data_IF_326625130431
#
_entry.id   IF_326625130431
#
_cell.length_a   1.000
_cell.length_b   1.000
_cell.length_c   1.000
_cell.angle_alpha   90.00
_cell.angle_beta   90.00
_cell.angle_gamma   90.00
#
_symmetry.space_group_name_H-M   'P 1'
#
loop_
_entity.id
_entity.type
_entity.pdbx_description
1 polymer ?
#
# COMPACT_ATOMS: atom_id res chain seq x y z
N UNK A 1 37.86 -4.48 -18.05
CA UNK A 1 38.42 -2.85 -18.06
C UNK A 1 37.95 -2.30 -16.87
N UNK A 2 38.86 -2.25 -16.23
CA UNK A 2 38.25 -1.48 -15.12
C UNK A 2 38.85 0.12 -14.76
N UNK A 3 38.10 1.11 -14.59
CA UNK A 3 38.81 2.25 -14.59
C UNK A 3 38.66 3.20 -13.25
N UNK A 4 39.48 3.06 -12.15
CA UNK A 4 39.41 3.80 -10.90
C UNK A 4 40.33 4.76 -11.26
N UNK A 5 38.87 6.26 -10.72
CA UNK A 5 39.24 7.87 -10.59
C UNK A 5 39.75 7.80 -9.83
N UNK A 6 41.10 8.14 -8.74
CA UNK A 6 41.67 8.42 -7.87
C UNK A 6 41.72 10.29 -8.33
N UNK A 7 41.01 11.18 -7.15
CA UNK A 7 41.20 12.46 -7.49
C UNK A 7 41.56 12.66 -6.39
N UNK A 8 43.43 13.54 -6.20
CA UNK A 8 44.59 13.96 -6.00
C UNK A 8 44.11 14.84 -5.48
N UNK A 9 44.13 15.62 -4.19
CA UNK A 9 44.04 17.07 -3.94
C UNK A 9 45.03 17.25 -2.63
N UNK A 10 45.47 18.54 -2.65
CA UNK A 10 46.82 18.48 -2.13
C UNK A 10 46.46 19.27 -0.74
N UNK A 11 47.56 18.88 0.33
CA UNK A 11 47.57 19.51 1.55
C UNK A 11 47.74 21.03 1.56
N UNK A 12 47.25 21.92 2.17
CA UNK A 12 47.67 23.04 2.43
C UNK A 12 47.66 23.35 4.15
N UNK A 13 48.63 24.06 4.25
CA UNK A 13 49.09 24.12 5.59
C UNK A 13 49.00 25.65 5.75
N UNK A 14 49.23 25.89 6.87
CA UNK A 14 48.49 27.47 7.26
C UNK A 14 49.53 28.52 7.34
N UNK A 15 48.71 29.55 7.02
CA UNK A 15 49.29 31.11 7.38
C UNK A 15 48.64 31.37 8.84
N UNK A 16 49.54 31.92 9.59
CA UNK A 16 49.22 32.11 11.25
C UNK A 16 49.04 33.86 11.07
N UNK A 17 47.89 34.58 11.78
CA UNK A 17 47.49 35.80 12.46
C UNK A 17 47.13 35.34 13.66
N UNK A 18 47.76 36.09 14.27
CA UNK A 18 47.57 35.63 15.94
C UNK A 18 46.42 36.92 16.26
N UNK A 19 45.81 35.82 17.57
CA UNK A 19 45.03 37.11 18.34
C UNK A 19 44.46 36.12 19.36
N UNK A 20 44.80 36.51 20.28
CA UNK A 20 44.08 35.69 21.83
C UNK A 20 43.03 34.72 21.93
N UNK A 21 43.19 33.97 22.78
CA UNK A 21 42.96 32.75 23.58
C UNK A 21 41.92 33.14 24.75
N UNK A 22 40.89 33.35 24.80
CA UNK A 22 40.44 32.62 26.51
C UNK A 22 40.51 30.99 26.40
N UNK A 23 40.93 30.78 27.36
CA UNK A 23 41.32 29.52 28.26
C UNK A 23 40.03 29.28 28.39
N UNK A 24 39.45 28.01 27.90
CA UNK A 24 37.89 26.98 28.70
C UNK A 24 38.20 25.69 28.84
N UNK A 25 38.36 25.35 29.98
CA UNK A 25 38.88 23.93 30.47
C UNK A 25 38.13 22.69 29.35
N UNK A 26 38.70 21.75 29.83
CA UNK A 26 38.47 20.24 28.74
C UNK A 26 37.19 19.63 29.69
N UNK A 27 35.69 19.61 29.00
CA UNK A 27 34.86 18.97 29.88
C UNK A 27 34.89 17.52 29.39
N UNK A 28 34.80 16.82 29.78
CA UNK A 28 34.64 15.30 29.42
C UNK A 28 33.78 14.47 28.20
N UNK A 29 34.52 14.21 27.46
CA UNK A 29 34.03 13.42 26.10
C UNK A 29 33.30 11.86 27.08
N UNK A 30 32.16 12.22 27.19
CA UNK A 30 31.07 11.01 27.32
C UNK A 30 30.81 9.86 26.27
N UNK A 31 31.80 9.05 26.37
CA UNK A 31 31.30 7.78 24.95
C UNK A 31 30.28 7.12 25.47
N UNK A 32 29.11 7.76 24.71
CA UNK A 32 28.35 6.90 24.57
C UNK A 32 28.39 5.29 23.84
N UNK A 33 28.58 4.41 24.74
CA UNK A 33 28.83 3.02 24.04
C UNK A 33 27.75 2.69 23.48
N UNK A 34 27.36 2.53 21.98
CA UNK A 34 26.29 1.67 21.65
C UNK A 34 26.54 0.45 21.86
N UNK A 35 25.72 -0.04 23.02
CA UNK A 35 25.63 -1.63 23.03
C UNK A 35 24.90 -1.85 22.37
N UNK A 36 25.22 -2.45 21.13
CA UNK A 36 24.36 -3.60 20.60
C UNK A 36 23.52 -4.24 21.61
N UNK A 37 22.44 -4.52 22.19
CA UNK A 37 21.84 -5.89 22.49
C UNK A 37 21.63 -6.35 21.70
N UNK A 38 22.24 -8.03 20.98
CA UNK A 38 22.01 -8.84 20.28
C UNK A 38 21.13 -9.87 21.53
N UNK A 39 19.60 -8.98 22.24
CA UNK A 39 19.08 -10.05 22.71
C UNK A 39 18.26 -10.98 21.39
N UNK A 40 18.71 -12.44 21.25
CA UNK A 40 17.33 -13.18 20.62
C UNK A 40 16.18 -12.81 21.86
N UNK A 41 15.27 -11.62 21.57
CA UNK A 41 14.35 -11.93 22.44
C UNK A 41 13.34 -12.66 21.62
N UNK A 42 12.58 -13.51 21.94
CA UNK A 42 11.08 -14.07 20.93
C UNK A 42 10.22 -12.93 20.60
N UNK A 43 9.80 -12.86 19.61
CA UNK A 43 8.98 -11.89 19.00
C UNK A 43 8.04 -11.92 20.12
N UNK A 44 7.63 -10.59 20.52
CA UNK A 44 6.85 -10.27 21.44
C UNK A 44 4.92 -10.47 20.92
N UNK A 45 4.96 -10.17 19.68
CA UNK A 45 3.65 -10.15 18.92
C UNK A 45 3.65 -11.05 17.64
N UNK A 46 2.87 -11.67 17.10
CA UNK A 46 2.79 -12.55 16.25
C UNK A 46 1.63 -12.21 15.13
N UNK A 47 1.89 -12.11 14.00
CA UNK A 47 0.44 -11.40 12.91
C UNK A 47 0.50 -12.49 12.01
N UNK A 48 -0.65 -12.88 11.38
CA UNK A 48 -0.34 -13.29 10.04
C UNK A 48 -1.31 -12.55 9.00
N UNK A 49 -0.27 -12.51 8.03
CA UNK A 49 -0.56 -11.64 7.09
C UNK A 49 -1.17 -12.79 5.19
N UNK A 50 -2.12 -12.49 4.70
CA UNK A 50 -2.19 -13.06 3.76
C UNK A 50 -1.71 -11.79 2.60
N UNK A 51 -0.80 -12.70 1.94
CA UNK A 51 -0.01 -11.48 0.54
C UNK A 51 -0.82 -12.13 -0.71
N UNK A 52 -1.72 -11.09 -1.13
CA UNK A 52 -2.21 -10.87 -2.52
C UNK A 52 -1.40 -10.00 -3.78
N UNK A 53 -0.37 -11.31 -4.55
CA UNK A 53 0.41 -10.71 -5.49
C UNK A 53 -0.78 -9.94 -6.57
N UNK A 54 -1.58 -10.93 -6.88
CA UNK A 54 -2.21 -10.13 -8.18
C UNK A 54 -1.45 -10.14 -9.34
N UNK A 55 -1.52 -9.08 -9.88
CA UNK A 55 -1.48 -9.14 -11.55
C UNK A 55 -0.38 -8.29 -12.04
N UNK A 56 0.72 -8.17 -13.14
CA UNK A 56 1.54 -7.18 -13.45
C UNK A 56 2.76 -7.19 -12.84
N UNK A 57 2.71 -5.93 -12.60
CA UNK A 57 3.82 -5.63 -11.26
C UNK A 57 3.61 -5.84 -10.16
N UNK A 58 2.14 -6.33 -9.50
CA UNK A 58 1.97 -6.59 -8.40
C UNK A 58 3.04 -7.80 -7.51
N UNK A 59 3.29 -8.62 -8.28
CA UNK A 59 4.33 -9.77 -7.55
C UNK A 59 5.80 -9.08 -7.01
N UNK A 60 6.62 -8.28 -8.08
CA UNK A 60 7.40 -7.60 -7.87
C UNK A 60 7.48 -6.17 -6.43
N UNK A 61 6.12 -5.86 -6.38
CA UNK A 61 6.07 -4.74 -5.37
C UNK A 61 5.95 -5.10 -4.10
N UNK A 62 4.99 -6.38 -4.27
CA UNK A 62 4.28 -7.13 -2.91
C UNK A 62 6.10 -8.01 -2.07
N UNK A 63 6.60 -8.60 -3.22
CA UNK A 63 8.17 -9.19 -2.62
C UNK A 63 8.80 -8.14 -2.16
N UNK A 64 8.78 -6.82 -2.67
CA UNK A 64 9.99 -5.93 -1.93
C UNK A 64 9.23 -5.75 -0.72
N UNK A 65 8.24 -5.12 -0.74
CA UNK A 65 7.03 -4.70 0.65
C UNK A 65 7.51 -5.72 1.56
N UNK A 66 7.09 -6.78 1.50
CA UNK A 66 7.23 -7.94 2.06
C UNK A 66 8.50 -7.70 2.71
N UNK A 67 9.62 -7.59 1.92
CA UNK A 67 10.76 -7.07 2.62
C UNK A 67 10.98 -6.38 3.99
N UNK A 68 10.69 -4.94 3.48
CA UNK A 68 11.23 -3.61 4.05
C UNK A 68 10.16 -4.23 5.46
N UNK A 69 8.49 -4.80 5.47
CA UNK A 69 7.63 -5.04 6.86
C UNK A 69 8.40 -6.05 7.75
N UNK A 70 9.15 -6.69 6.93
CA UNK A 70 9.76 -7.94 7.99
C UNK A 70 11.05 -7.30 8.55
N UNK A 71 11.82 -6.35 8.32
CA UNK A 71 13.25 -6.01 8.63
C UNK A 71 12.33 -4.98 9.65
N UNK A 72 11.43 -4.01 9.55
CA UNK A 72 10.82 -3.25 10.48
C UNK A 72 10.14 -3.97 11.50
N UNK A 73 9.27 -4.80 11.15
CA UNK A 73 8.89 -5.47 12.30
C UNK A 73 9.90 -6.13 13.17
N UNK A 74 11.17 -6.60 12.51
CA UNK A 74 12.44 -7.28 13.69
C UNK A 74 13.07 -6.16 14.42
N UNK A 75 12.79 -5.03 14.05
CA UNK A 75 13.46 -4.03 14.87
C UNK A 75 12.45 -3.94 16.28
N UNK A 76 11.05 -3.84 15.62
CA UNK A 76 9.84 -3.74 17.03
C UNK A 76 9.86 -5.08 17.18
N UNK A 77 10.48 -5.98 17.41
CA UNK A 77 10.38 -7.66 17.84
C UNK A 77 8.72 -7.91 17.61
N UNK A 78 8.38 -7.96 16.63
CA UNK A 78 7.45 -8.15 15.93
C UNK A 78 7.73 -9.25 14.77
N UNK A 79 7.00 -10.52 15.10
CA UNK A 79 7.10 -12.16 14.11
C UNK A 79 5.69 -11.61 13.46
N UNK A 80 5.86 -11.94 11.60
CA UNK A 80 4.90 -11.64 10.55
C UNK A 80 5.21 -13.50 10.05
N UNK A 81 3.80 -14.02 9.47
CA UNK A 81 3.71 -15.30 9.02
C UNK A 81 2.98 -14.74 7.90
N UNK A 82 3.50 -14.83 6.74
CA UNK A 82 2.80 -14.73 5.15
C UNK A 82 2.43 -15.85 4.63
N UNK A 83 1.03 -15.45 4.32
CA UNK A 83 0.27 -16.81 3.20
C UNK A 83 0.12 -15.64 2.13
N UNK A 84 0.76 -16.34 0.73
CA UNK A 84 0.45 -16.01 -0.34
C UNK A 84 -0.74 -16.96 -1.10
N UNK A 85 -1.58 -16.07 -1.63
CA UNK A 85 -2.86 -16.38 -2.02
C UNK A 85 -3.21 -16.01 -3.55
N UNK A 86 -3.34 -16.58 -4.27
CA UNK A 86 -3.68 -16.25 -5.63
C UNK A 86 -5.30 -15.43 -5.95
N UNK A 87 -5.24 -14.19 -6.65
CA UNK A 87 -6.75 -13.48 -6.83
C UNK A 87 -5.88 -12.45 -8.27
N UNK A 88 -7.18 -12.05 -8.98
CA UNK A 88 -7.24 -11.29 -9.57
C UNK A 88 -7.10 -12.40 -11.45
N UNK A 89 -6.45 -11.83 -12.37
CA UNK A 89 -5.64 -12.72 -13.36
C UNK A 89 -5.15 -14.02 -13.11
N UNK A 90 -4.52 -13.70 -12.27
CA UNK A 90 -3.15 -15.09 -11.64
C UNK A 90 -4.24 -16.19 -11.32
N UNK A 91 -5.13 -15.68 -10.45
CA UNK A 91 -6.40 -16.79 -10.20
C UNK A 91 -7.42 -17.37 -11.18
N UNK A 92 -7.67 -16.65 -11.93
CA UNK A 92 -8.50 -16.97 -13.25
C UNK A 92 -7.30 -17.78 -14.06
N UNK A 93 -6.34 -17.68 -13.79
CA UNK A 93 -5.29 -18.32 -14.74
C UNK A 93 -4.97 -20.13 -13.95
N UNK A 94 -5.06 -19.70 -12.75
CA UNK A 94 -4.87 -20.89 -12.16
C UNK A 94 -6.46 -22.04 -11.63
N UNK A 95 -7.27 -21.44 -11.34
CA UNK A 95 -8.69 -22.12 -11.17
C UNK A 95 -10.02 -21.52 -11.46
N UNK A 96 -9.43 -20.56 -12.86
CA UNK A 96 -11.23 -20.34 -13.53
C UNK A 96 -11.79 -19.07 -12.97
N UNK A 97 -11.74 -18.63 -11.42
CA UNK A 97 -12.46 -17.32 -11.45
C UNK A 97 -11.40 -16.69 -10.61
N UNK A 98 -11.65 -15.29 -10.63
CA UNK A 98 -10.70 -14.13 -10.20
C UNK A 98 -10.61 -14.13 -8.17
N UNK A 99 -11.62 -14.79 -7.71
CA UNK A 99 -11.13 -15.05 -6.54
C UNK A 99 -11.60 -16.56 -5.94
N UNK A 100 -10.90 -17.62 -5.54
CA UNK A 100 -10.80 -18.53 -5.20
C UNK A 100 -11.80 -18.49 -3.63
N UNK A 101 -12.24 -19.45 -3.67
CA UNK A 101 -12.93 -19.12 -1.94
C UNK A 101 -11.87 -19.56 -0.88
N UNK A 102 -10.76 -20.47 -1.25
CA UNK A 102 -9.76 -20.75 0.28
C UNK A 102 -8.85 -19.73 -0.16
N UNK A 103 -9.08 -18.70 -1.22
CA UNK A 103 -8.28 -17.40 -1.01
C UNK A 103 -9.14 -16.19 0.18
N UNK A 104 -10.09 -16.22 -0.14
CA UNK A 104 -11.12 -15.47 0.83
C UNK A 104 -11.10 -16.24 2.39
N UNK A 105 -11.12 -17.21 2.37
CA UNK A 105 -11.49 -17.85 3.39
C UNK A 105 -10.08 -17.64 4.25
N UNK A 106 -8.39 -17.82 3.79
CA UNK A 106 -7.33 -17.31 4.24
C UNK A 106 -7.50 -15.69 4.96
N UNK A 107 -7.70 -15.29 3.72
CA UNK A 107 -7.72 -13.31 4.17
C UNK A 107 -8.75 -13.09 5.63
N UNK A 108 -10.11 -13.65 5.74
CA UNK A 108 -10.73 -13.93 6.57
C UNK A 108 -10.36 -14.53 8.15
N UNK A 109 -9.02 -15.54 7.91
CA UNK A 109 -8.61 -15.66 8.88
C UNK A 109 -7.15 -15.09 9.76
N UNK A 110 -6.57 -13.90 8.55
CA UNK A 110 -5.42 -13.38 8.35
C UNK A 110 -5.99 -11.89 9.96
N UNK A 111 -4.51 -11.55 10.04
CA UNK A 111 -5.15 -10.29 10.62
C UNK A 111 -4.85 -8.85 9.97
N UNK A 112 -4.51 -9.17 8.47
CA UNK A 112 -4.40 -7.76 7.82
C UNK A 112 -4.17 -8.75 5.89
N UNK A 113 -4.59 -8.06 5.01
CA UNK A 113 -4.41 -8.16 3.79
C UNK A 113 -3.33 -7.17 2.94
N UNK A 114 -2.53 -8.28 2.54
CA UNK A 114 -1.52 -6.99 1.51
C UNK A 114 -1.57 -7.33 -0.05
N UNK A 115 -2.53 -6.71 -0.69
CA UNK A 115 -2.78 -6.78 -1.82
C UNK A 115 -1.71 -5.93 -2.81
N UNK A 116 -1.28 -6.38 -3.86
CA UNK A 116 -0.30 -5.55 -5.35
C UNK A 116 -1.13 -4.70 -5.87
N UNK A 117 -1.19 -5.39 -7.42
CA UNK A 117 -2.63 -4.97 -8.15
C UNK A 117 -2.97 -6.32 -9.28
N UNK A 118 -3.91 -5.60 -9.48
CA UNK A 118 -4.91 -6.46 -10.14
C UNK A 118 -5.53 -6.19 -11.65
N UNK A 119 -5.34 -6.74 -13.03
CA UNK A 119 -5.70 -6.81 -13.68
C UNK A 119 -5.04 -6.99 -15.45
N UNK A 120 -4.95 -7.03 -16.57
CA UNK A 120 -4.21 -7.12 -17.48
C UNK A 120 -5.21 -7.42 -19.06
N UNK A 121 -4.40 -7.24 -20.07
CA UNK A 121 -5.20 -7.18 -21.33
C UNK A 121 -5.73 -8.51 -21.51
N UNK A 122 -4.68 -9.85 -20.45
CA UNK A 122 -4.95 -11.11 -21.15
C UNK A 122 -6.67 -11.51 -21.15
N UNK A 123 -7.03 -10.62 -19.72
CA UNK A 123 -8.41 -11.11 -19.26
C UNK A 123 -9.61 -9.49 -19.65
N UNK A 124 -9.53 -8.97 -20.89
CA UNK A 124 -10.36 -7.66 -21.07
C UNK A 124 -11.50 -8.15 -21.37
N UNK A 125 -11.24 -9.56 -22.73
CA UNK A 125 -12.06 -9.95 -23.56
C UNK A 125 -13.17 -11.15 -22.63
N UNK A 126 -12.71 -11.12 -21.40
CA UNK A 126 -14.15 -12.42 -20.54
C UNK A 126 -14.91 -11.76 -20.05
N UNK A 127 -16.32 -12.14 -19.98
CA UNK A 127 -17.42 -11.80 -19.31
C UNK A 127 -17.00 -11.24 -18.27
N UNK A 128 -18.07 -10.47 -17.84
CA UNK A 128 -17.54 -9.53 -16.71
C UNK A 128 -17.49 -9.97 -15.28
N UNK A 129 -17.91 -11.23 -15.18
CA UNK A 129 -17.89 -12.00 -13.75
C UNK A 129 -16.80 -12.93 -13.63
N UNK A 130 -16.05 -13.01 -14.48
CA UNK A 130 -15.01 -13.25 -15.11
C UNK A 130 -13.56 -12.44 -15.04
N UNK A 131 -14.40 -11.21 -14.84
CA UNK A 131 -12.68 -10.31 -14.76
C UNK A 131 -11.91 -10.42 -13.77
N UNK A 132 -10.94 -9.85 -14.04
CA UNK A 132 -9.51 -9.62 -12.64
C UNK A 132 -10.59 -8.91 -11.31
N UNK A 133 -10.99 -7.78 -11.46
CA UNK A 133 -11.81 -6.41 -11.38
C UNK A 133 -12.60 -6.63 -10.36
N UNK A 134 -13.24 -8.50 -10.42
CA UNK A 134 -14.49 -8.95 -10.16
C UNK A 134 -14.15 -9.51 -8.92
N UNK A 135 -13.50 -9.66 -8.57
CA UNK A 135 -12.49 -10.65 -7.30
C UNK A 135 -12.05 -9.41 -6.70
N UNK A 136 -11.96 -8.19 -7.05
CA UNK A 136 -11.54 -7.03 -5.89
C UNK A 136 -12.30 -6.38 -5.79
N UNK A 137 -13.51 -6.17 -5.88
CA UNK A 137 -15.08 -6.01 -5.63
C UNK A 137 -15.58 -7.55 -4.41
N UNK A 138 -15.26 -8.38 -4.76
CA UNK A 138 -15.70 -9.88 -4.14
C UNK A 138 -14.90 -9.76 -2.74
N UNK A 139 -13.67 -9.77 -2.72
CA UNK A 139 -12.65 -9.43 -1.43
C UNK A 139 -12.78 -8.55 -0.74
N UNK A 140 -13.68 -7.27 -1.05
CA UNK A 140 -14.09 -6.20 -0.18
C UNK A 140 -15.62 -6.09 0.47
N UNK A 141 -16.14 -6.51 -0.66
CA UNK A 141 -17.50 -7.11 -0.23
C UNK A 141 -17.51 -8.41 1.06
N UNK A 142 -16.60 -9.15 1.07
CA UNK A 142 -16.43 -10.70 1.68
C UNK A 142 -15.69 -10.25 2.63
N UNK A 143 -14.74 -8.89 2.92
CA UNK A 143 -14.04 -8.75 4.44
C UNK A 143 -14.66 -7.29 5.00
N UNK A 144 -15.81 -6.80 4.34
CA UNK A 144 -16.61 -6.09 5.06
C UNK A 144 -15.87 -4.81 5.28
N UNK A 145 -14.72 -4.30 4.56
CA UNK A 145 -13.68 -3.43 4.40
C UNK A 145 -14.72 -2.27 3.90
N UNK A 146 -15.65 -1.53 4.53
CA UNK A 146 -16.40 -0.22 3.93
C UNK A 146 -15.51 1.07 4.05
N UNK A 147 -14.66 1.01 4.63
CA UNK A 147 -13.88 2.07 4.93
C UNK A 147 -12.40 2.12 4.35
N UNK A 148 -12.27 3.01 3.23
CA UNK A 148 -11.06 3.42 1.69
C UNK A 148 -10.65 4.48 2.14
N UNK A 149 -9.48 4.65 3.05
CA UNK A 149 -8.50 5.77 3.26
C UNK A 149 -7.77 5.54 1.96
N UNK A 150 -7.62 7.12 1.56
CA UNK A 150 -6.64 7.97 0.44
C UNK A 150 -5.87 8.76 0.75
N UNK A 151 -4.85 8.89 1.11
CA UNK A 151 -4.13 10.16 1.56
C UNK A 151 -3.65 10.90 0.10
N UNK A 152 -3.77 11.43 0.17
CA UNK A 152 -3.57 12.84 -1.15
C UNK A 152 -2.41 13.31 -0.09
N UNK A 153 -0.91 13.66 -0.33
CA UNK A 153 -0.07 14.34 0.06
C UNK A 153 0.66 14.60 -0.98
N UNK A 154 1.14 15.88 -1.03
CA UNK A 154 2.41 16.23 -1.66
C UNK A 154 3.38 16.11 -1.37
N UNK A 155 4.48 15.56 -1.70
CA UNK A 155 5.82 15.69 -0.64
C UNK A 155 6.95 16.79 -1.49
N UNK A 156 7.18 17.25 -0.59
CA UNK A 156 8.09 18.75 -1.12
C UNK A 156 8.94 18.08 -1.79
N UNK A 157 10.12 16.84 -1.78
CA UNK A 157 10.50 16.57 -3.27
C UNK A 157 10.10 16.44 -4.61
N UNK A 158 8.96 16.24 -4.29
CA UNK A 158 7.82 15.69 -5.61
C UNK A 158 6.58 17.00 -6.07
N UNK A 159 7.08 18.03 -5.75
CA UNK A 159 5.88 19.49 -5.80
C UNK A 159 5.84 19.40 -7.65
N UNK A 160 7.46 19.75 -8.15
CA UNK A 160 7.42 19.98 -9.72
C UNK A 160 6.90 18.80 -10.48
N UNK A 161 6.06 17.47 -9.79
CA UNK A 161 5.60 16.54 -10.35
C UNK A 161 4.04 17.06 -10.69
N UNK A 162 3.83 17.57 -9.65
CA UNK A 162 2.60 18.13 -9.88
C UNK A 162 1.92 19.04 -11.31
N UNK A 163 0.60 18.74 -11.67
CA UNK A 163 0.56 19.72 -12.84
C UNK A 163 0.12 20.92 -12.55
N UNK A 164 -0.49 21.06 -10.58
CA UNK A 164 -0.94 22.92 -10.47
C UNK A 164 0.11 23.19 -9.88
N UNK A 165 0.11 24.70 -9.92
CA UNK A 165 1.02 25.64 -10.02
C UNK A 165 1.42 25.39 -8.35
N UNK A 166 2.80 25.77 -8.20
CA UNK A 166 3.63 25.03 -7.17
C UNK A 166 2.40 25.79 -5.61
N UNK A 167 2.70 27.03 -5.80
CA UNK A 167 1.90 27.52 -4.64
C UNK A 167 0.10 27.24 -4.30
N UNK A 168 0.55 26.23 -4.71
CA UNK A 168 -1.03 25.28 -4.50
C UNK A 168 -1.09 24.07 -4.44
N UNK A 169 0.17 23.25 -4.90
CA UNK A 169 0.33 22.45 -4.41
C UNK A 169 1.00 21.74 -3.54
N UNK A 170 1.88 22.77 -2.90
CA UNK A 170 3.01 22.76 -2.03
C UNK A 170 1.85 22.33 -0.62
N UNK A 171 2.29 21.75 0.14
CA UNK A 171 1.56 21.30 1.57
C UNK A 171 0.41 20.67 1.63
N UNK A 172 -0.14 20.37 0.02
CA UNK A 172 -1.12 19.45 -0.09
C UNK A 172 -1.18 18.39 0.65
N UNK A 173 -2.20 18.03 2.23
CA UNK A 173 -1.99 17.30 3.30
C UNK A 173 -4.05 16.92 3.46
N UNK A 174 -4.52 16.17 2.05
CA UNK A 174 -6.13 15.52 2.50
C UNK A 174 -6.08 13.80 2.73
N UNK A 175 -6.88 13.76 3.45
CA UNK A 175 -7.33 12.12 3.83
C UNK A 175 -8.48 12.14 2.87
N UNK A 176 -8.82 11.32 2.08
CA UNK A 176 -9.88 10.90 1.14
C UNK A 176 -10.60 9.83 2.51
N UNK A 177 -11.90 9.78 2.60
CA UNK A 177 -12.38 8.73 3.57
C UNK A 177 -13.68 8.26 2.42
N UNK A 178 -13.83 7.67 1.92
CA UNK A 178 -14.78 6.67 0.96
C UNK A 178 -15.18 5.54 1.28
N UNK A 179 -16.41 5.46 1.40
CA UNK A 179 -17.69 4.12 1.44
C UNK A 179 -17.07 3.23 0.13
N UNK A 180 -17.18 2.15 0.75
CA UNK A 180 -16.49 0.88 -0.65
C UNK A 180 -17.22 -0.47 -0.71
N UNK A 181 -18.11 -0.56 0.12
CA UNK A 181 -19.23 -1.96 0.15
C UNK A 181 -20.28 -1.24 -0.19
N UNK A 182 -21.12 -0.34 -0.30
CA UNK A 182 -22.47 0.06 -0.80
C UNK A 182 -22.26 0.68 -1.76
N UNK A 183 -23.32 1.78 -2.29
CA UNK A 183 -24.01 2.52 -3.32
C UNK A 183 -24.25 1.62 -4.66
N UNK A 184 -24.26 2.60 -5.48
CA UNK A 184 -24.46 1.83 -7.24
C UNK A 184 -23.06 0.59 -7.14
N UNK A 185 -22.11 0.59 -6.65
CA UNK A 185 -21.30 -0.54 -7.06
C UNK A 185 -22.07 -1.73 -6.56
N UNK A 186 -22.91 -2.09 -5.72
CA UNK A 186 -24.01 -3.35 -5.25
C UNK A 186 -25.01 -3.08 -4.59
N UNK A 187 -25.69 -2.12 -5.35
CA UNK A 187 -26.97 -1.86 -5.05
C UNK A 187 -27.72 -2.75 -6.36
N UNK A 188 -28.58 -2.82 -6.04
CA UNK A 188 -29.91 -4.23 -6.86
C UNK A 188 -31.24 -3.35 -6.89
N UNK A 189 -31.67 -3.40 -7.96
CA UNK A 189 -31.55 -3.99 -9.11
C UNK A 189 -30.63 -3.38 -9.57
N UNK A 190 -29.74 -4.12 -11.16
CA UNK A 190 -28.65 -3.92 -12.23
C UNK A 190 -28.67 -4.45 -13.32
N UNK A 191 -28.70 -3.96 -14.35
CA UNK A 191 -28.43 -5.10 -15.76
C UNK A 191 -28.99 -4.46 -16.65
N UNK A 192 -28.92 -4.87 -17.99
CA UNK A 192 -29.40 -4.91 -19.59
C UNK A 192 -31.20 -5.28 -19.13
N UNK A 193 -32.18 -4.60 -19.94
CA UNK A 193 -33.05 -5.00 -20.00
C UNK A 193 -33.84 -4.12 -21.75
N UNK A 194 -35.51 -4.58 -21.69
CA UNK A 194 -35.99 -3.87 -22.92
C UNK A 194 -37.04 -3.22 -21.96
N UNK A 195 -37.51 -1.82 -22.70
CA UNK A 195 -38.87 -1.31 -22.00
C UNK A 195 -39.84 -2.03 -23.07
N UNK A 196 -41.27 -0.90 -22.97
CA UNK A 196 -42.09 -1.89 -23.42
C UNK A 196 -42.42 -1.74 -25.15
N UNK A 197 -41.17 -0.92 -25.57
CA UNK A 197 -41.16 -0.12 -26.92
C UNK A 197 -40.19 -1.12 -27.41
N UNK A 198 -39.69 -2.37 -26.83
CA UNK A 198 -38.39 -2.96 -27.48
C UNK A 198 -37.15 -1.78 -27.18
N UNK A 199 -37.10 -0.66 -26.91
CA UNK A 199 -35.38 -0.71 -26.89
C UNK A 199 -34.86 -0.84 -25.34
N UNK A 200 -33.53 -1.05 -25.61
CA UNK A 200 -32.59 -1.62 -24.98
C UNK A 200 -32.85 -0.69 -23.75
N UNK A 201 -32.49 -1.03 -22.47
CA UNK A 201 -32.14 0.10 -21.12
C UNK A 201 -30.77 -0.92 -20.30
N UNK A 202 -30.24 -0.06 -19.83
CA UNK A 202 -29.63 -0.46 -18.77
C UNK A 202 -29.88 0.59 -17.63
N UNK A 203 -29.68 -0.08 -16.39
CA UNK A 203 -29.76 0.30 -15.18
C UNK A 203 -29.04 0.00 -13.91
N UNK A 204 -28.68 0.78 -12.99
CA UNK A 204 -28.07 0.42 -11.59
C UNK A 204 -28.84 1.31 -10.22
N UNK A 205 -29.03 0.77 -9.50
CA UNK A 205 -29.12 1.35 -8.35
C UNK A 205 -28.28 2.50 -7.50
N UNK A 206 -28.65 3.38 -6.96
CA UNK A 206 -27.82 4.04 -5.71
C UNK A 206 -28.65 3.68 -5.01
N UNK A 207 -28.17 3.08 -3.67
CA UNK A 207 -28.82 2.88 -2.93
C UNK A 207 -27.62 2.66 -1.35
N UNK A 208 -28.17 3.22 -0.17
CA UNK A 208 -27.58 2.99 1.21
C UNK A 208 -28.51 2.97 2.31
N UNK A 209 -28.34 1.69 3.30
CA UNK A 209 -28.70 1.76 4.24
C UNK A 209 -28.72 3.08 5.19
N UNK A 210 -29.06 3.34 6.97
CA UNK A 210 -28.98 4.32 7.37
C UNK A 210 -27.44 4.02 8.02
N UNK A 211 -27.36 2.86 8.83
CA UNK A 211 -26.23 2.47 9.36
C UNK A 211 -25.32 2.74 8.11
N UNK A 212 -25.02 2.13 6.90
CA UNK A 212 -24.01 1.92 6.13
C UNK A 212 -23.46 3.76 6.08
N UNK A 213 -24.23 4.72 6.15
CA UNK A 213 -23.60 5.90 6.06
C UNK A 213 -23.40 6.36 7.39
N UNK A 214 -24.13 5.94 8.28
CA UNK A 214 -23.53 6.34 10.12
C UNK A 214 -22.26 5.17 10.27
N UNK A 215 -21.75 4.78 9.79
CA UNK A 215 -20.51 3.79 10.14
C UNK A 215 -19.37 4.54 9.15
N UNK A 216 -19.94 5.35 8.20
CA UNK A 216 -18.67 5.82 7.03
C UNK A 216 -18.93 7.35 8.04
N UNK A 217 -19.54 8.04 8.24
CA UNK A 217 -19.11 9.40 8.99
C UNK A 217 -18.64 9.42 10.13
N UNK A 218 -18.45 8.23 10.97
CA UNK A 218 -17.99 8.54 12.59
C UNK A 218 -16.11 8.71 12.11
N UNK A 219 -15.61 8.36 11.00
CA UNK A 219 -14.33 7.84 10.93
C UNK A 219 -13.65 9.42 10.44
#
# INVERSE_FOLDING_TARGET
MAACLQLNIKTFSPVFLSNSVPKFSAAKANRIRNRIRCSAASPSKRYTITLLPGDGIGPEVISVAKNVLNLAAFLEGIEFRFQEMPMGGAALDLTGVPLPEETLSAAKQSDAVLLGAIGGYKWDSNEKHLKPETGLLQIREGLEVFANLRPATVLPQLVDASTLKKEIAEGVDVMVVRELTGGIYFGKPRGFGKNENGKEIAFNTEVYAKDEVEDASVL
#
